data_IF_696968988226
#
_entry.id   IF_696968988226
#
_cell.length_a   1.000
_cell.length_b   1.000
_cell.length_c   1.000
_cell.angle_alpha   90.00
_cell.angle_beta   90.00
_cell.angle_gamma   90.00
#
_symmetry.space_group_name_H-M   'P 1'
#
loop_
_entity.id
_entity.type
_entity.pdbx_description
1 polymer ?
#
# COMPACT_ATOMS: atom_id res chain seq x y z
N UNK A 1 18.27 -21.84 -3.59
CA UNK A 1 17.32 -21.44 -3.96
C UNK A 1 16.36 -20.24 -3.83
N UNK A 2 16.94 -18.90 -4.53
CA UNK A 2 16.34 -17.88 -4.31
C UNK A 2 14.65 -17.76 -4.55
N UNK A 3 14.23 -17.03 -2.94
CA UNK A 3 12.82 -16.92 -3.52
C UNK A 3 12.20 -16.07 -4.21
N UNK A 4 11.09 -16.57 -4.96
CA UNK A 4 10.70 -16.13 -5.50
C UNK A 4 9.20 -14.72 -4.94
N UNK A 5 9.53 -14.26 -5.73
CA UNK A 5 8.33 -12.99 -5.02
C UNK A 5 7.15 -12.38 -6.32
N UNK A 6 7.12 -13.53 -7.37
CA UNK A 6 6.06 -13.35 -8.43
C UNK A 6 4.70 -13.87 -8.02
N UNK A 7 3.76 -12.76 -7.78
CA UNK A 7 2.58 -13.20 -7.59
C UNK A 7 1.87 -14.13 -8.63
N UNK A 8 0.60 -15.17 -8.16
CA UNK A 8 0.19 -16.18 -9.17
C UNK A 8 -1.23 -15.88 -9.80
N UNK A 9 -0.80 -14.43 -10.21
CA UNK A 9 -1.97 -13.64 -11.15
C UNK A 9 -1.14 -13.36 -13.15
N UNK A 10 -1.95 -13.42 -13.78
CA UNK A 10 -1.92 -13.29 -14.93
C UNK A 10 -0.83 -11.78 -15.17
N UNK A 11 0.01 -11.63 -16.15
CA UNK A 11 0.62 -10.33 -16.57
C UNK A 11 -0.53 -8.83 -16.64
N UNK A 12 -1.12 -9.44 -17.26
CA UNK A 12 -2.21 -8.33 -17.01
C UNK A 12 -3.42 -8.13 -16.55
N UNK A 13 -3.45 -8.44 -15.42
CA UNK A 13 -3.75 -8.52 -14.06
C UNK A 13 -3.67 -6.93 -13.60
N UNK A 14 -4.86 -6.27 -13.55
CA UNK A 14 -5.21 -5.11 -12.88
C UNK A 14 -4.59 -5.00 -11.27
N UNK A 15 -4.12 -4.64 -10.70
CA UNK A 15 -3.31 -4.20 -9.08
C UNK A 15 -3.36 -3.02 -9.19
N UNK A 16 -3.89 -2.35 -7.72
CA UNK A 16 -4.19 -1.31 -7.19
C UNK A 16 -3.23 -1.23 -5.89
N UNK A 17 -2.20 -0.21 -5.66
CA UNK A 17 -1.35 0.14 -4.22
C UNK A 17 -1.96 1.09 -3.94
N UNK A 18 -2.37 0.73 -2.39
CA UNK A 18 -3.38 1.57 -1.57
C UNK A 18 -2.18 2.26 -0.55
N UNK A 19 -1.78 3.90 -0.61
CA UNK A 19 -0.81 3.89 0.66
C UNK A 19 -1.79 4.71 1.73
N UNK A 20 -1.33 4.73 2.87
CA UNK A 20 -2.05 5.27 4.02
C UNK A 20 -1.01 7.42 3.94
N UNK A 21 -2.37 7.95 3.67
CA UNK A 21 -1.65 8.95 3.80
C UNK A 21 -1.74 9.46 5.61
N UNK A 22 -1.19 10.79 5.74
CA UNK A 22 -0.70 11.70 6.72
C UNK A 22 -2.18 11.63 7.85
N UNK A 23 -3.32 12.21 7.08
CA UNK A 23 -4.59 12.45 7.75
C UNK A 23 -5.38 11.02 7.98
N UNK A 24 -4.90 9.32 7.73
CA UNK A 24 -5.48 8.74 7.89
C UNK A 24 -5.57 8.29 9.22
N UNK A 25 -4.35 9.03 10.16
CA UNK A 25 -4.35 9.31 11.27
C UNK A 25 -5.99 9.71 11.93
N UNK A 26 -5.96 11.06 11.76
CA UNK A 26 -6.99 11.94 12.47
C UNK A 26 -8.07 11.62 11.61
N UNK A 27 -8.52 11.24 10.56
CA UNK A 27 -9.61 11.16 9.72
C UNK A 27 -10.66 9.57 10.27
N UNK A 28 -9.36 8.82 10.12
CA UNK A 28 -9.75 7.49 9.68
C UNK A 28 -9.17 6.86 11.30
N UNK A 29 -7.98 6.77 11.67
CA UNK A 29 -7.84 5.72 12.87
C UNK A 29 -8.31 6.39 14.06
N UNK A 30 -8.37 7.49 14.15
CA UNK A 30 -8.65 8.17 15.29
C UNK A 30 -10.19 7.90 15.53
N UNK A 31 -11.46 8.15 14.82
CA UNK A 31 -12.89 8.01 14.89
C UNK A 31 -12.89 6.43 14.96
N UNK A 32 -11.82 5.62 14.70
CA UNK A 32 -12.04 4.15 14.72
C UNK A 32 -11.62 3.67 16.15
N UNK A 33 -10.89 4.44 16.64
CA UNK A 33 -10.32 4.08 18.11
C UNK A 33 -11.34 4.58 18.60
N UNK A 34 -11.58 5.51 18.99
CA UNK A 34 -12.65 6.34 20.05
C UNK A 34 -14.19 5.72 19.80
N UNK A 35 -14.63 5.41 19.05
CA UNK A 35 -15.66 3.91 18.53
C UNK A 35 -15.54 2.65 19.06
N UNK A 36 -13.91 2.41 19.12
CA UNK A 36 -13.88 0.77 19.43
C UNK A 36 -14.20 0.64 20.66
N UNK A 37 -14.16 -0.25 21.55
CA UNK A 37 -14.87 -1.26 22.43
C UNK A 37 -12.79 -1.30 22.85
N UNK A 38 -12.32 -1.42 24.30
CA UNK A 38 -11.22 -1.83 24.68
C UNK A 38 -10.82 -3.49 24.63
N UNK A 39 -12.12 -3.99 24.54
CA UNK A 39 -11.42 -5.45 24.06
C UNK A 39 -11.12 -6.14 22.56
N UNK A 40 -11.88 -4.75 21.68
CA UNK A 40 -10.95 -4.62 20.65
C UNK A 40 -10.11 -4.20 20.02
N UNK A 41 -9.82 -2.77 20.81
CA UNK A 41 -8.36 -2.56 20.69
C UNK A 41 -6.69 -3.42 21.46
N UNK A 42 -7.43 -4.21 22.49
CA UNK A 42 -6.43 -5.39 22.93
C UNK A 42 -6.14 -6.46 21.87
N UNK A 43 -6.92 -6.57 21.04
CA UNK A 43 -7.33 -7.48 19.53
C UNK A 43 -6.25 -7.43 19.01
N UNK A 44 -4.98 -7.11 18.94
CA UNK A 44 -4.41 -7.23 17.39
C UNK A 44 -3.63 -5.61 17.55
N UNK A 45 -3.36 -5.25 16.06
CA UNK A 45 -3.36 -3.83 16.20
C UNK A 45 -4.41 -2.84 15.65
N UNK A 46 -4.40 -2.37 16.04
CA UNK A 46 -5.34 -1.14 15.94
C UNK A 46 -5.64 -0.32 14.51
N UNK A 47 -4.78 -0.25 13.76
CA UNK A 47 -4.83 0.07 12.89
C UNK A 47 -5.17 -1.24 11.68
N UNK A 48 -4.60 -2.11 11.52
CA UNK A 48 -5.02 -3.08 10.84
C UNK A 48 -6.67 -3.10 10.94
N UNK A 49 -6.96 -3.19 12.53
CA UNK A 49 -8.71 -3.07 12.80
C UNK A 49 -9.29 -2.37 12.25
N UNK A 50 -9.10 -1.57 12.05
CA UNK A 50 -9.51 -0.09 11.73
C UNK A 50 -9.94 -0.07 10.22
N UNK A 51 -8.77 -0.23 9.47
CA UNK A 51 -8.41 -0.72 8.51
C UNK A 51 -9.24 -1.66 7.31
N UNK A 52 -9.35 -2.70 8.25
CA UNK A 52 -10.65 -3.99 7.98
C UNK A 52 -11.77 -3.42 7.57
N UNK A 53 -12.35 -2.45 8.26
CA UNK A 53 -13.65 -1.97 8.38
C UNK A 53 -13.72 -0.82 7.07
N UNK A 54 -12.88 -0.34 6.60
CA UNK A 54 -12.95 0.23 5.84
C UNK A 54 -13.07 -1.08 4.47
N UNK A 55 -11.76 -1.51 4.43
CA UNK A 55 -11.81 -2.32 3.21
C UNK A 55 -12.67 -3.56 3.14
N UNK A 56 -13.43 -4.03 4.05
CA UNK A 56 -14.76 -4.49 4.26
C UNK A 56 -16.15 -3.82 3.45
N UNK A 57 -16.15 -2.50 3.57
CA UNK A 57 -17.38 -1.40 2.01
C UNK A 57 -16.51 -2.00 0.51
N UNK A 58 -15.14 -1.66 0.72
CA UNK A 58 -14.68 -1.66 -0.64
C UNK A 58 -14.93 -3.38 -1.08
N UNK A 59 -14.61 -4.14 -0.43
CA UNK A 59 -15.05 -5.79 -1.35
C UNK A 59 -16.35 -6.46 -1.00
N UNK A 60 -17.24 -5.56 -0.37
CA UNK A 60 -18.72 -5.89 -0.48
C UNK A 60 -18.72 -5.14 -1.86
N UNK A 61 -18.44 -4.04 -2.38
CA UNK A 61 -18.58 -3.71 -3.76
C UNK A 61 -18.12 -4.49 -4.71
N UNK A 62 -16.56 -5.12 -4.39
CA UNK A 62 -15.70 -5.76 -5.68
C UNK A 62 -15.47 -6.80 -5.09
N UNK A 63 -16.02 -8.06 -4.96
CA UNK A 63 -16.12 -9.30 -4.18
C UNK A 63 -15.08 -10.22 -5.08
N UNK A 64 -14.74 -10.07 -5.84
CA UNK A 64 -13.74 -10.82 -6.65
C UNK A 64 -12.19 -10.25 -6.47
N UNK A 65 -11.93 -9.08 -5.51
CA UNK A 65 -10.63 -8.61 -5.62
C UNK A 65 -10.23 -9.20 -4.61
N UNK A 66 -8.98 -9.37 -4.99
CA UNK A 66 -7.89 -10.15 -3.60
C UNK A 66 -7.29 -8.72 -3.19
N UNK A 67 -7.12 -9.06 -1.77
CA UNK A 67 -6.36 -8.13 -0.78
C UNK A 67 -4.96 -8.87 -0.40
N UNK A 68 -4.03 -7.86 -1.09
CA UNK A 68 -2.49 -8.49 -0.36
C UNK A 68 -1.91 -7.51 0.30
N UNK A 69 -2.05 -7.78 1.90
CA UNK A 69 -1.46 -6.77 3.04
C UNK A 69 -0.10 -6.80 3.38
N UNK A 70 0.78 -5.69 3.17
CA UNK A 70 1.90 -5.41 3.58
C UNK A 70 2.63 -6.24 5.24
N UNK A 71 1.60 -6.73 5.78
CA UNK A 71 2.10 -7.27 6.74
C UNK A 71 1.83 -8.60 7.05
N UNK A 72 1.52 -8.74 5.73
CA UNK A 72 1.22 -10.83 5.53
C UNK A 72 2.49 -11.30 5.18
N UNK A 73 3.16 -12.49 5.76
CA UNK A 73 3.93 -13.33 5.90
C UNK A 73 3.48 -15.06 5.38
N UNK A 74 4.11 -15.46 4.18
CA UNK A 74 3.90 -16.57 3.49
C UNK A 74 5.05 -17.95 4.61
N UNK A 75 5.99 -17.05 5.26
CA UNK A 75 7.18 -18.09 6.26
C UNK A 75 7.70 -17.07 6.27
N UNK A 76 8.95 -17.25 7.43
CA UNK A 76 9.74 -16.64 8.06
C UNK A 76 10.71 -15.77 7.02
N UNK A 77 10.11 -14.58 7.45
CA UNK A 77 11.38 -13.39 6.56
C UNK A 77 10.73 -13.82 4.69
N UNK A 78 9.46 -14.01 4.61
CA UNK A 78 9.07 -14.26 3.42
C UNK A 78 7.75 -13.71 2.90
N UNK A 79 7.72 -11.89 2.91
CA UNK A 79 6.74 -11.62 2.69
C UNK A 79 5.52 -11.97 1.52
N UNK A 80 4.20 -12.12 1.74
CA UNK A 80 3.19 -12.27 0.53
C UNK A 80 3.56 -11.31 -0.37
N UNK A 81 4.00 -9.75 -0.50
CA UNK A 81 4.21 -8.77 -1.52
C UNK A 81 5.01 -8.08 -0.68
N UNK A 82 6.09 -7.30 -1.87
CA UNK A 82 7.28 -6.36 -1.33
C UNK A 82 6.01 -4.99 -1.90
N UNK A 83 5.59 -4.37 -0.77
CA UNK A 83 4.83 -3.06 -0.78
C UNK A 83 6.29 -2.05 -1.52
N UNK A 84 7.25 -2.06 -1.03
CA UNK A 84 7.82 -0.77 -1.62
C UNK A 84 7.97 -1.03 -2.88
N UNK A 85 8.23 -2.08 -3.80
CA UNK A 85 8.20 -2.48 -5.29
C UNK A 85 7.00 -1.90 -6.03
N UNK A 86 5.62 -2.75 -5.55
CA UNK A 86 4.18 -1.92 -5.27
C UNK A 86 4.19 -0.43 -5.76
N UNK A 87 4.37 0.47 -4.76
CA UNK A 87 4.84 1.32 -4.40
C UNK A 87 5.59 2.15 -5.22
N UNK A 88 6.27 1.80 -5.64
CA UNK A 88 7.63 2.13 -6.87
C UNK A 88 6.70 2.04 -8.16
N UNK A 89 6.43 1.06 -8.77
CA UNK A 89 5.73 0.51 -9.77
C UNK A 89 4.39 1.10 -10.49
N UNK A 90 3.60 1.66 -9.36
CA UNK A 90 2.21 2.32 -9.52
C UNK A 90 3.05 3.69 -9.83
N UNK A 91 4.11 4.47 -9.28
CA UNK A 91 4.44 5.86 -9.25
C UNK A 91 4.02 6.04 -8.16
N UNK A 92 3.27 5.35 -6.76
CA UNK A 92 3.18 6.37 -5.67
C UNK A 92 4.44 6.29 -4.84
N UNK A 93 5.24 6.12 -4.65
CA UNK A 93 6.31 6.69 -4.49
C UNK A 93 8.00 6.34 -5.16
N UNK A 94 8.45 6.73 -5.14
CA UNK A 94 9.96 6.26 -5.73
C UNK A 94 11.10 5.77 -4.18
N UNK A 95 11.14 4.56 -4.65
CA UNK A 95 11.69 3.11 -4.20
C UNK A 95 13.87 3.43 -4.34
N UNK A 96 13.85 4.47 -3.19
CA UNK A 96 15.63 4.45 -2.89
C UNK A 96 16.03 2.90 -2.72
N UNK A 97 17.49 2.24 -2.92
CA UNK A 97 17.89 1.63 -2.59
C UNK A 97 19.41 1.85 -2.26
N UNK A 98 19.78 0.90 -1.67
CA UNK A 98 21.44 1.19 -2.02
C UNK A 98 22.49 1.87 -3.22
N UNK A 99 21.74 0.58 -4.59
CA UNK A 99 22.58 0.83 -5.73
C UNK A 99 22.16 2.16 -6.17
N UNK A 100 21.03 2.88 -5.87
CA UNK A 100 21.11 4.74 -6.16
C UNK A 100 22.18 5.46 -5.73
N UNK A 101 22.89 4.65 -4.44
CA UNK A 101 23.90 5.98 -4.09
C UNK A 101 25.12 5.80 -4.32
N UNK A 102 25.18 7.11 -5.75
CA UNK A 102 26.99 6.84 -6.05
C UNK A 102 28.02 6.46 -4.82
N UNK A 103 29.06 5.84 -5.18
CA UNK A 103 30.13 5.83 -4.34
C UNK A 103 29.58 5.94 -2.81
N UNK A 104 28.56 4.75 -2.62
CA UNK A 104 28.61 4.12 -1.43
C UNK A 104 29.62 3.94 -0.10
N UNK A 105 29.72 4.65 1.10
CA UNK A 105 30.40 3.99 1.95
C UNK A 105 30.32 3.17 3.14
N UNK A 106 28.80 2.52 2.87
CA UNK A 106 28.47 1.28 3.46
C UNK A 106 29.50 0.13 3.56
N UNK A 107 29.60 -0.91 4.29
CA UNK A 107 30.55 -2.10 4.02
C UNK A 107 29.67 -2.73 3.51
N UNK A 108 30.47 -3.36 2.52
CA UNK A 108 29.93 -4.49 1.64
C UNK A 108 28.86 -6.03 2.32
N UNK A 109 29.18 -6.40 3.54
CA UNK A 109 28.68 -6.82 4.15
C UNK A 109 27.81 -7.09 5.32
N UNK A 110 27.09 -5.47 4.85
CA UNK A 110 26.40 -4.86 5.67
C UNK A 110 24.81 -4.77 5.41
N UNK A 111 23.66 -5.23 5.10
CA UNK A 111 22.06 -4.97 4.72
C UNK A 111 22.09 -3.85 5.04
N UNK A 112 21.60 -2.74 4.07
CA UNK A 112 21.18 -1.50 4.38
C UNK A 112 19.57 -1.95 4.07
N UNK A 113 18.55 -1.19 4.86
CA UNK A 113 17.33 -0.94 4.88
C UNK A 113 17.08 0.26 3.89
N UNK A 114 16.34 -0.10 2.69
CA UNK A 114 15.89 0.65 1.87
C UNK A 114 14.83 1.46 2.30
N UNK A 115 14.54 3.07 1.60
CA UNK A 115 13.23 3.94 2.08
C UNK A 115 12.07 4.21 0.82
N UNK A 116 11.31 4.50 0.92
CA UNK A 116 10.45 5.29 0.06
C UNK A 116 10.26 6.65 0.14
N UNK A 117 10.48 7.70 -0.67
CA UNK A 117 10.06 8.79 -1.02
C UNK A 117 8.80 9.04 -1.56
N UNK A 118 7.37 9.51 -1.22
CA UNK A 118 6.61 10.14 -1.63
C UNK A 118 6.77 11.55 -1.91
N UNK A 119 6.92 12.67 -3.09
CA UNK A 119 6.55 13.77 -3.04
C UNK A 119 5.66 14.49 -2.34
N UNK A 120 5.44 15.54 -1.78
CA UNK A 120 3.86 16.04 -1.39
C UNK A 120 3.39 16.28 -2.64
N UNK A 121 2.23 15.71 -2.58
CA UNK A 121 1.72 16.46 -4.00
C UNK A 121 0.77 17.55 -3.69
N UNK A 122 0.51 18.42 -4.61
CA UNK A 122 -0.59 19.23 -4.78
C UNK A 122 -0.97 18.54 -5.49
N UNK A 123 -1.30 17.86 -6.23
CA UNK A 123 -2.78 17.41 -7.00
C UNK A 123 -2.64 15.40 -7.24
N UNK A 124 -3.20 15.11 -6.86
CA UNK A 124 -3.32 13.52 -7.28
C UNK A 124 -4.19 12.75 -8.63
N UNK A 125 -3.41 13.09 -9.48
CA UNK A 125 -3.58 12.91 -10.89
C UNK A 125 -2.46 12.05 -11.51
N UNK A 126 -1.97 10.41 -10.63
CA UNK A 126 -2.02 9.67 -11.96
C UNK A 126 -1.79 8.37 -10.65
N UNK A 127 -2.71 7.16 -10.81
CA UNK A 127 -2.22 5.90 -10.51
C UNK A 127 -2.04 5.56 -8.95
N UNK A 128 -2.20 6.83 -7.86
CA UNK A 128 -1.91 6.13 -6.59
C UNK A 128 -3.32 6.60 -5.88
N UNK A 129 -3.85 5.23 -5.20
CA UNK A 129 -5.09 5.73 -4.40
C UNK A 129 -4.55 5.84 -3.33
N UNK A 130 -4.55 6.83 -2.67
CA UNK A 130 -5.08 6.88 -0.89
C UNK A 130 -5.58 5.93 -0.42
N UNK A 131 -5.94 5.90 0.99
CA UNK A 131 -7.15 5.32 1.30
C UNK A 131 -7.84 5.90 1.91
N UNK A 132 -7.96 7.85 1.79
CA UNK A 132 -8.76 8.49 1.21
C UNK A 132 -10.03 8.98 0.10
N UNK A 133 -9.05 8.84 -1.32
CA UNK A 133 -9.70 8.73 -2.31
C UNK A 133 -10.69 7.50 -2.79
N UNK A 134 -10.06 6.47 -2.14
CA UNK A 134 -10.87 5.53 -1.85
C UNK A 134 -12.61 5.76 -1.22
N UNK A 135 -11.84 5.82 -0.02
CA UNK A 135 -13.60 6.30 0.57
C UNK A 135 -14.79 7.34 0.15
N UNK A 136 -14.19 9.04 -0.53
CA UNK A 136 -14.47 9.56 -0.60
C UNK A 136 -14.83 9.97 -1.98
N UNK A 137 -14.80 9.42 -2.88
CA UNK A 137 -15.05 9.55 -4.25
C UNK A 137 -16.29 8.22 -4.70
N UNK A 138 -17.16 8.43 -4.88
CA UNK A 138 -18.14 7.38 -5.39
C UNK A 138 -17.40 7.18 -6.60
N UNK A 139 -16.43 6.05 -6.28
CA UNK A 139 -16.13 5.39 -7.65
C UNK A 139 -16.88 5.59 -9.05
N UNK A 140 -19.07 5.81 -9.23
CA UNK A 140 -19.09 5.93 -10.41
C UNK A 140 -18.88 7.26 -11.40
N UNK A 141 -17.75 8.01 -10.71
CA UNK A 141 -17.39 9.13 -11.75
C UNK A 141 -16.48 9.08 -11.93
N UNK A 142 -15.45 8.45 -11.56
CA UNK A 142 -13.97 8.65 -12.09
C UNK A 142 -13.72 7.25 -13.21
N UNK A 143 -14.44 7.12 -14.49
CA UNK A 143 -13.18 6.96 -15.72
C UNK A 143 -12.15 7.49 -15.94
N UNK A 144 -10.91 6.62 -14.81
CA UNK A 144 -9.80 6.62 -14.96
C UNK A 144 -9.37 6.34 -16.66
N UNK A 145 -9.48 7.14 -17.48
CA UNK A 145 -8.93 7.29 -18.66
C UNK A 145 -7.58 7.50 -18.99
N UNK A 146 -6.81 6.25 -18.96
CA UNK A 146 -5.19 6.04 -19.08
C UNK A 146 -4.96 6.42 -20.73
N UNK A 147 -4.68 7.94 -20.74
CA UNK A 147 -3.92 8.18 -22.12
C UNK A 147 -2.53 7.38 -22.12
N UNK A 148 -2.93 6.88 -23.05
CA UNK A 148 -0.93 5.99 -23.38
C UNK A 148 -0.19 7.10 -23.90
N UNK A 149 0.92 7.43 -23.66
CA UNK A 149 2.17 8.42 -23.88
C UNK A 149 2.17 7.57 -25.48
N UNK A 150 2.61 8.36 -26.91
CA UNK A 150 2.91 7.87 -27.67
C UNK A 150 4.10 7.59 -28.04
#
# INVERSE_FOLDING_TARGET
>A
MKPSFRLKYSRNTLALTVVAAPDMFEKTLLPCICKSNVTVLLDGDPTDNCNQKYFKKFFAIYPETDFLSSYKMLGPGHPLVLSQTAAHVSGAAYYYQRRDVPRDTWPANKGIKTVQYRKPERNPVLGTLTQFDILNRDIRESSIRINKPV
#
